data_IF_835043215249
#
_entry.id   IF_835043215249
#
_cell.length_a   1.000
_cell.length_b   1.000
_cell.length_c   1.000
_cell.angle_alpha   90.00
_cell.angle_beta   90.00
_cell.angle_gamma   90.00
#
_symmetry.space_group_name_H-M   'P 1'
#
loop_
_entity.id
_entity.type
_entity.pdbx_description
1 polymer ?
#
# COMPACT_ATOMS: atom_id res chain seq x y z
N UNK A 1 -28.89 -17.39 -2.34
CA UNK A 1 -27.68 -17.50 -1.83
C UNK A 1 -26.89 -16.42 -2.99
N UNK A 2 -26.29 -15.64 -1.99
CA UNK A 2 -25.50 -14.82 -2.70
C UNK A 2 -23.97 -15.22 -3.29
N UNK A 3 -23.55 -14.92 -4.85
CA UNK A 3 -22.50 -15.19 -5.30
C UNK A 3 -21.21 -14.89 -4.76
N UNK A 4 -20.33 -15.34 -3.96
CA UNK A 4 -19.32 -14.53 -3.24
C UNK A 4 -17.68 -15.09 -4.40
N UNK A 5 -17.99 -15.25 -5.51
CA UNK A 5 -16.63 -15.91 -6.00
C UNK A 5 -16.29 -14.42 -7.17
N UNK A 6 -17.03 -13.57 -8.12
CA UNK A 6 -17.04 -12.79 -8.81
C UNK A 6 -16.42 -12.07 -8.10
N UNK A 7 -15.82 -11.85 -6.36
CA UNK A 7 -16.51 -10.51 -6.03
C UNK A 7 -14.86 -9.29 -6.30
N UNK A 8 -14.35 -9.85 -6.98
CA UNK A 8 -12.88 -8.90 -7.19
C UNK A 8 -11.88 -9.29 -8.56
N UNK A 9 -12.05 -10.77 -9.18
CA UNK A 9 -11.47 -11.14 -10.31
C UNK A 9 -11.81 -10.44 -11.41
N UNK A 10 -13.56 -10.57 -11.30
CA UNK A 10 -13.35 -10.07 -12.84
C UNK A 10 -13.75 -8.59 -12.98
N UNK A 11 -13.65 -7.89 -11.83
CA UNK A 11 -12.84 -6.37 -11.81
C UNK A 11 -11.45 -6.23 -12.08
N UNK A 12 -10.69 -6.94 -11.54
CA UNK A 12 -9.20 -7.24 -11.83
C UNK A 12 -8.75 -7.05 -13.51
N UNK A 13 -9.77 -8.62 -13.71
CA UNK A 13 -9.68 -9.06 -15.15
C UNK A 13 -10.24 -7.67 -15.94
N UNK A 14 -11.13 -7.09 -15.56
CA UNK A 14 -11.38 -5.98 -16.42
C UNK A 14 -10.20 -5.01 -16.75
N UNK A 15 -9.23 -4.34 -15.47
CA UNK A 15 -8.56 -3.81 -15.61
C UNK A 15 -7.61 -4.14 -16.72
N UNK A 16 -6.90 -5.10 -16.73
CA UNK A 16 -5.74 -6.40 -17.14
C UNK A 16 -6.27 -5.87 -18.40
N UNK A 17 -7.43 -6.50 -19.13
CA UNK A 17 -7.76 -6.91 -20.26
C UNK A 17 -7.81 -5.11 -21.01
N UNK A 18 -8.68 -4.43 -19.99
CA UNK A 18 -8.71 -3.40 -20.72
C UNK A 18 -7.59 -2.45 -21.01
N UNK A 19 -6.02 -2.65 -19.85
CA UNK A 19 -5.28 -2.05 -20.51
C UNK A 19 -4.96 -0.95 -19.46
N UNK A 20 -5.76 -1.05 -17.98
CA UNK A 20 -6.03 0.57 -17.42
C UNK A 20 -4.62 0.67 -17.08
N UNK A 21 -3.66 0.11 -16.72
CA UNK A 21 -2.27 0.42 -16.69
C UNK A 21 -1.38 0.92 -16.76
N UNK A 22 -1.43 0.55 -18.44
CA UNK A 22 -0.48 0.80 -19.59
C UNK A 22 -1.40 2.40 -20.19
N UNK A 23 -3.02 2.34 -19.85
CA UNK A 23 -3.48 3.44 -20.57
C UNK A 23 -3.20 4.60 -19.07
N UNK A 24 -3.12 4.47 -17.70
CA UNK A 24 -2.82 5.28 -17.05
C UNK A 24 -0.96 5.63 -16.89
N UNK A 25 -0.29 4.27 -17.43
CA UNK A 25 1.06 5.22 -17.32
C UNK A 25 0.89 6.12 -18.54
N UNK A 26 0.63 5.58 -19.78
CA UNK A 26 0.52 6.37 -21.22
C UNK A 26 -0.31 8.07 -20.52
N UNK A 27 -1.28 7.86 -20.04
CA UNK A 27 -1.89 9.65 -19.30
C UNK A 27 -0.87 9.92 -18.13
N UNK A 28 -0.22 9.04 -17.44
CA UNK A 28 0.40 9.95 -16.41
C UNK A 28 1.70 10.42 -17.24
N UNK A 29 2.38 9.74 -18.40
CA UNK A 29 3.76 10.09 -19.68
C UNK A 29 3.26 11.86 -19.53
N UNK A 30 1.90 11.53 -20.46
CA UNK A 30 1.24 12.85 -21.22
C UNK A 30 1.39 13.95 -20.31
N UNK A 31 0.62 13.55 -18.88
CA UNK A 31 0.51 14.68 -17.56
C UNK A 31 1.80 14.71 -16.97
N UNK A 32 2.81 13.99 -16.99
CA UNK A 32 4.16 14.02 -16.64
C UNK A 32 4.54 15.14 -17.65
N UNK A 33 4.53 15.06 -19.12
CA UNK A 33 5.07 15.92 -20.01
C UNK A 33 4.46 17.50 -19.48
N UNK A 34 4.55 17.73 -17.89
CA UNK A 34 4.33 18.88 -16.96
C UNK A 34 5.52 18.98 -16.08
N UNK A 35 5.25 17.66 -15.56
CA UNK A 35 6.17 17.23 -14.19
C UNK A 35 7.66 16.13 -13.95
N UNK A 36 7.42 14.90 -15.22
CA UNK A 36 9.07 14.29 -15.43
C UNK A 36 9.45 13.95 -16.06
N UNK A 37 9.97 15.13 -17.59
CA UNK A 37 10.65 14.59 -18.23
C UNK A 37 12.09 15.85 -18.49
N UNK A 38 12.96 15.64 -18.54
CA UNK A 38 14.19 16.29 -17.80
C UNK A 38 14.44 17.76 -18.71
N UNK A 39 14.42 19.14 -18.14
CA UNK A 39 15.33 19.98 -18.71
C UNK A 39 15.55 21.07 -17.37
N UNK A 40 16.51 21.04 -16.88
CA UNK A 40 17.20 22.07 -16.18
C UNK A 40 18.58 21.05 -16.19
N UNK A 41 19.66 21.69 -16.33
CA UNK A 41 21.44 21.56 -16.89
C UNK A 41 21.35 19.60 -17.40
N UNK A 42 21.07 19.85 -18.85
CA UNK A 42 22.22 19.18 -19.79
C UNK A 42 23.76 20.96 -19.64
N UNK A 43 24.32 21.04 -19.08
CA UNK A 43 26.08 21.45 -19.69
C UNK A 43 27.05 19.65 -19.05
N UNK A 44 27.29 19.53 -20.06
CA UNK A 44 28.85 18.54 -20.18
C UNK A 44 29.36 18.70 -18.72
N UNK A 45 29.45 17.21 -18.07
CA UNK A 45 30.11 16.67 -17.19
C UNK A 45 29.54 15.92 -16.00
N UNK A 46 30.05 14.57 -16.53
CA UNK A 46 30.27 13.98 -15.52
C UNK A 46 29.10 12.98 -14.18
N UNK A 47 28.35 12.15 -15.06
CA UNK A 47 27.44 11.15 -14.84
C UNK A 47 27.57 10.58 -12.90
N UNK A 48 27.26 11.42 -12.10
CA UNK A 48 27.01 11.24 -11.22
C UNK A 48 25.19 11.78 -10.28
N UNK A 49 24.58 12.35 -11.31
CA UNK A 49 23.29 13.44 -10.39
C UNK A 49 21.82 12.67 -10.68
N UNK A 50 21.91 11.25 -10.87
CA UNK A 50 20.31 10.80 -11.39
C UNK A 50 20.16 9.78 -10.02
N UNK A 51 20.67 9.76 -9.06
CA UNK A 51 20.11 9.20 -8.24
C UNK A 51 19.30 10.13 -6.74
N UNK A 52 19.74 11.31 -6.68
CA UNK A 52 18.66 12.36 -5.58
C UNK A 52 17.46 12.09 -6.24
N UNK A 53 17.12 12.14 -7.55
CA UNK A 53 15.92 12.76 -8.39
C UNK A 53 14.83 11.53 -8.15
N UNK A 54 15.82 10.42 -8.16
CA UNK A 54 14.63 8.76 -8.36
C UNK A 54 14.36 8.89 -6.28
N UNK A 55 14.98 9.31 -5.31
CA UNK A 55 15.03 9.13 -4.39
C UNK A 55 13.25 10.17 -3.60
N UNK A 56 13.29 11.60 -4.65
CA UNK A 56 12.21 12.31 -4.02
C UNK A 56 11.00 12.35 -5.48
N UNK A 57 11.25 11.60 -6.41
CA UNK A 57 10.25 11.29 -7.62
C UNK A 57 8.61 10.88 -6.52
N UNK A 58 8.27 12.21 -6.32
CA UNK A 58 6.53 11.72 -5.74
C UNK A 58 5.89 11.40 -7.44
N UNK A 59 6.02 10.05 -7.23
CA UNK A 59 4.63 9.53 -7.95
C UNK A 59 4.03 9.58 -6.74
N UNK A 60 2.66 10.84 -6.45
CA UNK A 60 1.12 10.39 -6.22
C UNK A 60 0.82 9.74 -7.17
N UNK A 61 0.79 8.28 -7.01
CA UNK A 61 0.16 7.45 -7.69
C UNK A 61 -1.29 7.33 -7.41
N UNK A 62 -1.70 8.63 -8.55
CA UNK A 62 -3.18 8.77 -8.76
C UNK A 62 -3.82 7.12 -9.27
N UNK A 63 -4.68 7.10 -8.40
CA UNK A 63 -5.17 5.79 -8.67
C UNK A 63 -5.99 6.12 -9.94
N UNK A 64 -6.30 4.65 -10.52
CA UNK A 64 -7.31 4.82 -12.22
C UNK A 64 -8.31 5.80 -11.93
N UNK A 65 -8.63 6.69 -13.16
CA UNK A 65 -9.02 7.66 -13.70
C UNK A 65 -10.95 6.97 -13.56
N UNK A 66 -11.70 8.20 -13.02
CA UNK A 66 -12.91 7.64 -12.85
C UNK A 66 -13.97 6.54 -14.05
N UNK A 67 -13.32 6.88 -15.45
CA UNK A 67 -13.61 6.34 -16.70
C UNK A 67 -13.34 4.93 -16.69
N UNK A 68 -12.08 4.67 -15.94
CA UNK A 68 -11.50 3.29 -16.04
C UNK A 68 -12.03 2.59 -15.47
N UNK A 69 -12.72 2.81 -14.07
CA UNK A 69 -13.49 2.02 -12.90
C UNK A 69 -14.86 1.51 -13.48
N UNK A 70 -15.17 2.62 -14.40
CA UNK A 70 -16.91 2.27 -15.21
C UNK A 70 -16.71 0.82 -16.28
N UNK A 71 -15.42 1.19 -16.98
CA UNK A 71 -15.21 0.12 -17.81
C UNK A 71 -14.65 -1.36 -17.18
N UNK A 72 -13.95 -1.11 -16.08
CA UNK A 72 -13.54 -2.18 -15.54
C UNK A 72 -15.10 -3.08 -14.90
N UNK A 73 -15.74 -2.56 -14.37
CA UNK A 73 -17.19 -2.64 -13.70
C UNK A 73 -17.89 -3.64 -14.90
N UNK A 74 -18.17 -2.83 -16.00
CA UNK A 74 -18.93 -2.92 -17.24
C UNK A 74 -18.19 -4.63 -17.92
N UNK A 75 -16.63 -4.58 -18.25
CA UNK A 75 -16.06 -5.70 -18.73
C UNK A 75 -16.17 -6.61 -17.68
N UNK A 76 -16.35 -6.27 -16.44
CA UNK A 76 -15.92 -7.28 -15.22
C UNK A 76 -17.52 -8.41 -15.31
N UNK A 77 -18.79 -7.68 -15.64
CA UNK A 77 -19.59 -8.07 -16.23
C UNK A 77 -20.30 -8.76 -17.05
N UNK A 78 -19.52 -8.53 -18.33
CA UNK A 78 -19.77 -8.95 -19.69
C UNK A 78 -18.50 -10.58 -19.41
N UNK A 79 -17.41 -10.25 -18.69
CA UNK A 79 -16.51 -11.70 -18.65
C UNK A 79 -17.73 -12.56 -18.09
N UNK A 80 -17.64 -12.39 -16.55
CA UNK A 80 -19.07 -13.43 -16.33
C UNK A 80 -19.73 -13.76 -16.92
N UNK A 81 -20.85 -13.12 -17.55
CA UNK A 81 -21.70 -13.49 -18.57
C UNK A 81 -21.59 -14.76 -19.64
N UNK A 82 -20.02 -13.99 -20.59
CA UNK A 82 -19.34 -14.86 -21.17
C UNK A 82 -18.49 -16.43 -21.00
N UNK A 83 -18.79 -16.45 -19.34
CA UNK A 83 -17.60 -17.55 -19.04
C UNK A 83 -18.73 -18.48 -18.08
N UNK A 84 -20.60 -17.91 -18.26
CA UNK A 84 -21.43 -18.81 -17.63
C UNK A 84 -21.71 -18.66 -15.98
N UNK A 85 -20.93 -17.36 -15.29
CA UNK A 85 -21.25 -16.74 -13.83
C UNK A 85 -21.96 -16.22 -14.16
N UNK A 86 -23.04 -15.86 -12.94
CA UNK A 86 -23.71 -14.88 -12.93
C UNK A 86 -23.44 -13.32 -13.12
N UNK A 87 -23.43 -12.58 -13.58
CA UNK A 87 -23.27 -11.24 -13.90
C UNK A 87 -23.93 -10.12 -12.49
N UNK A 88 -24.68 -10.59 -11.97
CA UNK A 88 -25.10 -10.14 -10.55
C UNK A 88 -24.03 -10.10 -9.31
N UNK A 89 -23.08 -10.79 -9.54
CA UNK A 89 -21.95 -10.88 -8.53
C UNK A 89 -21.07 -9.83 -8.60
N UNK A 90 -20.79 -8.89 -9.49
CA UNK A 90 -20.43 -7.60 -9.78
C UNK A 90 -20.89 -6.71 -9.03
N UNK A 91 -22.45 -6.85 -8.12
CA UNK A 91 -23.41 -5.87 -7.60
C UNK A 91 -22.43 -6.02 -5.91
N UNK A 92 -22.04 -7.74 -5.76
CA UNK A 92 -21.57 -8.29 -4.27
C UNK A 92 -19.68 -7.60 -4.23
N UNK A 93 -19.27 -7.41 -5.72
CA UNK A 93 -18.16 -6.30 -5.73
C UNK A 93 -18.26 -5.13 -4.98
N UNK A 94 -19.23 -4.52 -5.23
CA UNK A 94 -19.16 -2.82 -5.49
C UNK A 94 -19.28 -2.76 -4.01
N UNK A 95 -20.71 -3.61 -3.86
CA UNK A 95 -21.18 -3.95 -2.28
C UNK A 95 -19.83 -3.86 -0.77
N UNK A 96 -18.88 -4.70 -1.00
CA UNK A 96 -17.83 -4.68 -0.42
C UNK A 96 -16.87 -3.61 -0.48
N UNK A 97 -16.81 -3.00 -1.60
CA UNK A 97 -15.92 -1.94 -1.77
C UNK A 97 -16.29 -0.84 -1.04
N UNK A 98 -17.90 -0.86 -1.29
CA UNK A 98 -18.58 0.09 -0.06
C UNK A 98 -18.93 0.07 1.42
N UNK A 99 -18.65 -1.16 1.56
CA UNK A 99 -18.64 -1.53 2.97
C UNK A 99 -17.26 -1.08 3.65
N UNK A 100 -16.20 -1.20 2.54
CA UNK A 100 -14.58 -0.82 3.01
C UNK A 100 -14.38 0.52 2.95
N UNK A 101 -15.06 1.34 1.84
CA UNK A 101 -15.28 2.76 2.41
C UNK A 101 -16.12 3.39 3.82
N UNK A 102 -16.58 2.98 3.60
CA UNK A 102 -17.74 2.71 5.03
C UNK A 102 -16.34 2.95 6.45
N UNK A 103 -16.19 1.58 6.22
CA UNK A 103 -15.21 0.55 7.64
C UNK A 103 -14.38 2.06 7.64
N UNK A 104 -13.33 2.42 6.74
CA UNK A 104 -12.39 3.08 6.50
C UNK A 104 -12.96 4.33 7.56
N UNK A 105 -13.72 5.19 7.21
CA UNK A 105 -14.58 6.53 7.63
C UNK A 105 -14.61 6.14 9.06
N UNK A 106 -15.29 5.19 9.71
CA UNK A 106 -15.29 5.22 11.17
C UNK A 106 -14.35 4.79 11.58
N UNK A 107 -13.10 4.33 10.84
CA UNK A 107 -11.89 4.08 11.88
C UNK A 107 -11.68 4.87 11.89
N UNK A 108 -11.30 5.88 10.96
CA UNK A 108 -10.51 7.43 10.73
C UNK A 108 -11.26 8.19 11.93
N UNK A 109 -13.11 8.01 11.79
CA UNK A 109 -12.89 9.11 12.82
C UNK A 109 -12.91 8.50 14.30
N UNK A 110 -12.86 7.86 14.35
CA UNK A 110 -12.71 6.72 15.81
C UNK A 110 -10.92 7.08 15.98
N UNK A 111 -10.15 7.44 15.11
CA UNK A 111 -8.56 7.64 15.34
C UNK A 111 -8.50 9.14 15.27
N UNK A 112 -9.61 10.28 15.23
CA UNK A 112 -9.21 11.41 14.92
C UNK A 112 -8.34 11.75 13.35
N UNK A 113 -8.65 11.10 12.34
CA UNK A 113 -7.57 11.44 11.10
C UNK A 113 -8.54 11.58 10.25
N UNK A 114 -7.91 11.83 9.12
CA UNK A 114 -8.67 11.17 7.58
C UNK A 114 -9.22 10.00 7.18
N UNK A 115 -9.88 9.76 6.29
CA UNK A 115 -9.88 8.51 5.99
C UNK A 115 -8.91 8.47 4.56
N UNK A 116 -8.04 7.37 4.98
CA UNK A 116 -6.99 6.95 4.11
C UNK A 116 -8.37 6.30 2.55
N UNK A 117 -7.07 6.67 1.76
CA UNK A 117 -8.01 5.81 0.56
C UNK A 117 -7.04 4.19 0.54
N UNK A 118 -7.98 3.20 0.72
CA UNK A 118 -7.40 2.35 1.05
C UNK A 118 -7.09 1.60 0.02
N UNK A 119 -5.47 1.24 -0.49
CA UNK A 119 -4.43 1.10 -1.84
C UNK A 119 -4.65 2.34 -2.43
N UNK A 120 -3.32 2.29 -2.73
CA UNK A 120 -2.90 3.20 -4.00
C UNK A 120 -4.21 2.97 -5.29
N UNK A 121 -5.04 2.19 -5.51
CA UNK A 121 -5.59 2.05 -6.55
C UNK A 121 -7.43 2.25 -6.46
N UNK A 122 -7.24 2.70 -5.13
CA UNK A 122 -9.19 3.12 -4.54
C UNK A 122 -9.17 5.06 -3.86
N UNK A 123 -7.75 5.40 -4.39
CA UNK A 123 -8.06 7.00 -3.95
C UNK A 123 -8.76 7.83 -5.07
N UNK A 124 -8.99 7.42 -5.86
CA UNK A 124 -9.83 8.68 -7.25
C UNK A 124 -11.17 7.72 -7.96
N UNK A 125 -11.73 6.78 -7.32
CA UNK A 125 -13.28 6.36 -7.93
C UNK A 125 -14.13 7.60 -8.14
N UNK A 126 -15.16 7.07 -9.03
CA UNK A 126 -16.56 7.89 -9.12
C UNK A 126 -16.99 7.11 -7.57
N UNK A 127 -17.74 8.03 -6.76
CA UNK A 127 -19.09 7.63 -5.65
C UNK A 127 -19.45 6.31 -6.16
N UNK A 128 -18.97 5.17 -5.07
CA UNK A 128 -19.39 4.00 -5.12
C UNK A 128 -21.30 3.76 -5.69
N UNK A 129 -21.98 4.91 -5.64
CA UNK A 129 -23.21 4.97 -6.12
C UNK A 129 -23.81 5.03 -7.94
N UNK A 130 -22.55 5.11 -8.45
CA UNK A 130 -22.50 5.98 -9.85
C UNK A 130 -22.32 4.19 -10.33
N UNK A 131 -21.25 3.93 -9.89
CA UNK A 131 -20.48 2.27 -10.01
C UNK A 131 -21.54 1.35 -9.93
N UNK A 132 -22.35 1.40 -8.44
CA UNK A 132 -23.45 0.63 -9.02
C UNK A 132 -24.64 0.24 -10.05
N UNK A 133 -24.85 1.90 -10.09
CA UNK A 133 -25.70 1.75 -11.19
C UNK A 133 -25.30 1.43 -12.33
N UNK A 134 -24.22 1.41 -13.16
CA UNK A 134 -23.54 0.88 -14.23
C UNK A 134 -23.75 -0.64 -14.66
N UNK A 135 -22.64 -1.20 -13.24
CA UNK A 135 -23.10 -2.58 -12.93
C UNK A 135 -24.22 -2.80 -13.21
N UNK A 136 -25.47 -2.93 -12.54
CA UNK A 136 -26.85 -2.98 -12.17
C UNK A 136 -27.06 -2.87 -13.21
N UNK A 137 -27.36 -1.75 -14.77
CA UNK A 137 -27.82 -1.83 -15.60
C UNK A 137 -27.35 -2.76 -16.57
N UNK A 138 -25.80 -3.49 -16.64
CA UNK A 138 -24.80 -3.68 -17.31
C UNK A 138 -25.71 -5.29 -17.26
N UNK A 139 -25.74 -5.78 -16.00
CA UNK A 139 -26.00 -6.96 -15.30
C UNK A 139 -27.15 -7.31 -15.61
N UNK A 140 -28.36 -6.68 -15.33
CA UNK A 140 -29.47 -6.61 -15.75
C UNK A 140 -29.58 -7.33 -17.67
N UNK A 141 -29.16 -6.48 -18.23
CA UNK A 141 -29.44 -6.78 -19.74
C UNK A 141 -28.32 -7.98 -19.71
N UNK A 142 -27.73 -8.41 -19.22
CA UNK A 142 -26.68 -9.76 -19.64
C UNK A 142 -27.65 -10.70 -18.83
N UNK A 143 -28.60 -10.72 -17.79
CA UNK A 143 -29.10 -11.66 -16.95
C UNK A 143 -30.52 -12.35 -17.98
N UNK A 144 -30.88 -11.10 -18.86
CA UNK A 144 -31.90 -10.97 -19.80
C UNK A 144 -31.47 -12.31 -21.28
N UNK A 145 -29.95 -11.91 -21.34
CA UNK A 145 -29.99 -12.06 -22.84
C UNK A 145 -29.66 -13.27 -22.49
N UNK A 146 -28.70 -13.99 -21.29
CA UNK A 146 -28.24 -15.26 -20.97
C UNK A 146 -28.77 -16.23 -19.91
N UNK A 147 -30.04 -17.18 -20.68
CA UNK A 147 -30.29 -18.05 -19.90
C UNK A 147 -29.69 -18.79 -18.90
N UNK A 148 -28.68 -19.30 -19.03
CA UNK A 148 -27.71 -20.18 -18.50
C UNK A 148 -26.49 -19.54 -17.80
N UNK A 149 -26.77 -18.06 -17.29
CA UNK A 149 -25.66 -17.67 -16.12
C UNK A 149 -25.69 -17.85 -14.71
N UNK A 150 -26.18 -19.20 -14.17
CA UNK A 150 -25.94 -19.62 -12.84
C UNK A 150 -25.09 -20.39 -11.68
N UNK A 151 -23.95 -20.22 -12.80
CA UNK A 151 -22.59 -20.92 -11.78
C UNK A 151 -21.99 -19.75 -10.89
N UNK A 152 -22.15 -20.69 -9.50
CA UNK A 152 -21.61 -19.56 -8.92
C UNK A 152 -20.11 -20.01 -8.60
N UNK A 153 -20.05 -21.24 -7.70
CA UNK A 153 -18.31 -21.43 -7.97
C UNK A 153 -17.86 -21.59 -6.38
N UNK A 154 -18.98 -21.60 -5.51
CA UNK A 154 -18.23 -20.53 -3.79
C UNK A 154 -16.93 -21.99 -3.31
N UNK A 155 -17.56 -23.09 -3.49
CA UNK A 155 -16.51 -24.34 -3.10
C UNK A 155 -14.84 -24.05 -3.47
N UNK A 156 -15.36 -23.69 -4.80
CA UNK A 156 -13.83 -23.93 -5.45
C UNK A 156 -12.88 -22.71 -5.47
N UNK A 157 -13.77 -21.74 -5.21
CA UNK A 157 -13.69 -20.54 -4.87
C UNK A 157 -12.68 -20.55 -3.81
N UNK A 158 -13.46 -20.49 -2.75
CA UNK A 158 -12.91 -20.88 -0.90
C UNK A 158 -11.70 -22.06 -0.96
N UNK A 159 -11.85 -22.74 -1.66
CA UNK A 159 -10.49 -23.78 -2.22
C UNK A 159 -9.23 -23.13 -2.23
N UNK A 160 -9.18 -22.04 -3.07
CA UNK A 160 -8.06 -21.57 -3.54
C UNK A 160 -7.56 -20.42 -2.34
N UNK A 161 -8.22 -19.65 -1.90
CA UNK A 161 -8.59 -18.69 -0.77
C UNK A 161 -7.54 -19.27 0.14
N UNK A 162 -7.46 -20.73 0.70
CA UNK A 162 -7.59 -21.11 1.76
C UNK A 162 -5.62 -20.93 1.86
N UNK A 163 -5.32 -20.71 2.28
CA UNK A 163 -3.60 -20.43 2.65
C UNK A 163 -2.77 -19.41 2.00
N UNK A 164 -3.78 -18.50 1.28
CA UNK A 164 -3.17 -17.36 0.92
C UNK A 164 -2.74 -16.61 1.62
N UNK A 165 -1.65 -15.51 1.32
CA UNK A 165 -1.02 -14.80 2.39
C UNK A 165 -2.11 -13.63 2.21
N UNK A 166 -2.17 -13.19 3.51
CA UNK A 166 -3.00 -11.87 3.96
C UNK A 166 -2.08 -10.62 4.44
N UNK A 167 -2.09 -9.28 4.14
CA UNK A 167 -1.44 -8.13 3.96
C UNK A 167 -0.13 -8.01 3.37
N UNK A 168 0.52 -7.41 4.08
CA UNK A 168 1.78 -7.49 3.39
C UNK A 168 2.68 -8.75 3.38
N UNK A 169 3.48 -9.26 1.82
CA UNK A 169 4.01 -9.87 1.01
C UNK A 169 5.53 -10.05 1.95
N UNK A 170 6.05 -11.40 2.41
CA UNK A 170 7.15 -11.08 3.32
C UNK A 170 8.61 -11.01 2.51
N UNK A 171 8.53 -11.12 1.36
CA UNK A 171 9.30 -10.60 0.34
C UNK A 171 9.61 -9.23 0.31
N UNK A 172 8.71 -7.93 0.69
CA UNK A 172 8.71 -7.11 0.56
C UNK A 172 8.80 -6.25 1.92
N UNK A 173 9.11 -7.19 3.18
CA UNK A 173 8.57 -6.93 4.28
C UNK A 173 7.11 -7.08 4.83
N UNK A 174 7.01 -6.44 6.74
CA UNK A 174 5.70 -6.77 6.53
C UNK A 174 5.31 -6.04 7.60
N UNK A 175 4.75 -5.37 7.65
CA UNK A 175 4.03 -4.31 8.62
C UNK A 175 2.97 -5.13 10.03
N UNK A 176 3.20 -4.11 10.95
CA UNK A 176 2.41 -4.67 12.32
C UNK A 176 2.55 -3.67 12.96
N UNK A 177 1.28 -3.11 12.91
CA UNK A 177 0.76 -1.11 13.53
C UNK A 177 2.26 -0.43 12.71
N UNK A 178 2.63 -0.15 14.20
CA UNK A 178 3.74 0.85 13.54
C UNK A 178 5.11 0.01 13.32
N UNK A 179 5.21 -0.88 13.30
CA UNK A 179 6.74 -1.70 13.45
C UNK A 179 6.74 -2.77 11.97
N UNK A 180 7.64 -2.23 10.83
CA UNK A 180 8.19 -3.36 10.17
C UNK A 180 9.15 -4.19 10.32
N UNK A 181 9.26 -5.02 9.51
CA UNK A 181 10.38 -6.56 9.93
C UNK A 181 10.71 -6.60 8.61
N UNK A 182 11.87 -6.84 7.79
CA UNK A 182 12.00 -7.63 6.94
C UNK A 182 13.14 -8.38 7.51
N UNK A 183 12.11 -10.08 7.16
CA UNK A 183 12.95 -11.35 7.27
C UNK A 183 14.22 -11.50 6.58
N UNK A 184 13.95 -11.39 5.15
CA UNK A 184 15.48 -11.90 4.07
C UNK A 184 16.67 -10.70 4.18
N UNK A 185 16.31 -9.77 4.83
CA UNK A 185 17.32 -8.76 4.40
C UNK A 185 17.40 -8.45 6.20
N UNK A 186 17.24 -8.79 7.14
CA UNK A 186 17.61 -9.04 8.72
C UNK A 186 17.10 -8.37 9.14
N UNK A 187 16.08 -7.19 9.07
CA UNK A 187 16.50 -5.97 9.91
C UNK A 187 14.75 -5.28 10.24
N UNK A 188 14.72 -4.32 11.22
CA UNK A 188 13.26 -3.93 11.70
C UNK A 188 13.23 -2.34 11.89
N UNK A 189 12.63 -1.90 11.88
CA UNK A 189 12.36 -0.68 12.21
C UNK A 189 11.08 -0.44 13.15
N UNK A 190 10.96 0.97 13.54
CA UNK A 190 9.57 1.25 13.91
C UNK A 190 9.34 3.18 13.57
N UNK A 191 7.96 3.28 13.50
CA UNK A 191 7.45 3.86 13.08
C UNK A 191 6.62 5.30 13.80
N UNK A 192 7.00 6.21 13.27
CA UNK A 192 5.80 7.23 14.26
C UNK A 192 4.18 6.85 14.42
N UNK A 193 3.74 7.27 15.36
CA UNK A 193 2.22 7.17 15.34
C UNK A 193 1.39 7.75 14.79
N UNK A 194 0.30 7.48 14.30
CA UNK A 194 -0.28 8.21 13.20
C UNK A 194 0.27 8.65 12.18
N UNK A 195 1.19 8.05 11.56
CA UNK A 195 1.70 8.37 10.36
C UNK A 195 1.25 7.24 9.34
N UNK A 196 0.74 7.79 8.30
CA UNK A 196 0.81 6.79 7.18
C UNK A 196 2.15 6.04 6.65
N UNK A 197 1.55 4.45 6.19
CA UNK A 197 2.98 4.19 5.75
C UNK A 197 2.96 2.87 4.85
N UNK A 198 3.10 3.23 3.52
CA UNK A 198 2.69 2.66 2.31
C UNK A 198 4.00 1.86 2.62
N UNK A 199 3.97 0.27 1.94
CA UNK A 199 5.15 -0.57 1.82
C UNK A 199 5.02 -0.79 0.31
N UNK A 200 6.15 -0.24 -0.24
CA UNK A 200 6.45 -1.08 -1.72
C UNK A 200 7.59 -1.71 -1.69
N UNK A 201 7.66 -3.03 -2.91
CA UNK A 201 8.73 -3.51 -2.84
C UNK A 201 10.25 -3.31 -2.94
N UNK A 202 10.37 -1.95 -3.28
CA UNK A 202 11.20 -0.99 -3.90
C UNK A 202 11.54 0.21 -2.73
N UNK A 203 10.65 0.25 -1.92
CA UNK A 203 10.72 1.63 -0.60
C UNK A 203 9.62 1.36 0.32
N UNK A 204 9.85 1.77 1.66
CA UNK A 204 8.92 2.78 2.22
C UNK A 204 8.44 3.80 2.51
N UNK A 205 7.34 4.30 2.50
CA UNK A 205 6.91 5.52 2.28
C UNK A 205 6.06 6.43 3.40
N UNK A 206 6.67 7.06 4.52
CA UNK A 206 5.65 7.14 5.31
C UNK A 206 5.46 8.81 5.26
N UNK A 207 4.18 9.06 5.38
CA UNK A 207 3.19 10.25 5.38
C UNK A 207 2.51 10.50 7.00
N UNK A 208 3.10 12.07 7.08
CA UNK A 208 2.45 12.66 8.37
C UNK A 208 1.42 13.13 8.26
N UNK A 209 0.49 13.30 9.12
CA UNK A 209 -0.89 13.94 9.23
C UNK A 209 -1.25 14.45 8.44
N UNK A 210 -2.21 14.88 7.23
CA UNK A 210 -2.55 15.58 6.75
C UNK A 210 -1.55 15.81 5.64
N UNK A 211 -0.47 15.31 5.44
CA UNK A 211 0.47 14.88 4.69
C UNK A 211 1.24 16.29 4.42
N UNK A 212 1.76 16.54 5.91
CA UNK A 212 2.62 17.96 6.43
C UNK A 212 4.18 17.46 5.92
N UNK A 213 4.14 16.11 6.21
CA UNK A 213 6.13 15.59 5.93
C UNK A 213 5.91 14.35 5.37
N UNK A 214 7.17 14.34 4.85
CA UNK A 214 7.14 12.36 4.10
C UNK A 214 8.47 12.26 4.58
N UNK A 215 8.58 10.40 4.82
CA UNK A 215 9.90 9.93 5.10
C UNK A 215 9.95 9.07 4.03
N UNK A 216 10.72 8.81 3.15
CA UNK A 216 10.90 7.63 2.19
C UNK A 216 11.95 6.76 2.97
N UNK A 217 12.18 6.02 3.08
CA UNK A 217 13.01 4.81 3.04
C UNK A 217 13.49 3.75 1.91
N UNK A 218 14.98 3.49 1.27
CA UNK A 218 15.21 2.84 0.11
C UNK A 218 15.86 1.69 0.63
N UNK A 219 16.73 1.23 -0.11
CA UNK A 219 18.24 0.32 0.45
C UNK A 219 18.59 0.77 -1.14
N UNK A 220 20.11 0.68 -1.59
CA UNK A 220 20.80 0.54 -2.28
C UNK A 220 21.93 0.06 -1.91
N UNK A 221 23.08 -0.69 -3.08
CA UNK A 221 24.26 -1.86 -2.55
C UNK A 221 25.60 -0.54 -2.19
N UNK A 222 25.83 -1.33 -1.35
CA UNK A 222 27.36 -0.61 -0.90
C UNK A 222 28.30 -0.84 -1.91
N UNK A 223 29.14 0.35 -2.17
CA UNK A 223 30.26 0.77 -2.45
C UNK A 223 31.17 -0.07 -1.45
N UNK A 224 32.02 -1.17 -0.90
CA UNK A 224 32.69 -1.05 0.48
C UNK A 224 33.63 -0.25 0.54
N UNK A 225 34.11 0.38 -0.05
CA UNK A 225 35.48 1.21 -0.28
C UNK A 225 34.94 3.04 -0.25
N UNK A 226 33.91 3.06 0.10
CA UNK A 226 33.49 4.55 0.40
C UNK A 226 32.58 4.65 2.24
N UNK A 227 33.93 5.67 2.66
CA UNK A 227 32.57 5.85 3.90
C UNK A 227 31.18 6.41 3.68
N UNK A 228 30.71 6.37 4.89
CA UNK A 228 29.16 6.59 4.65
C UNK A 228 28.87 7.67 4.24
N UNK A 229 29.69 8.86 5.05
CA UNK A 229 29.60 10.34 4.78
C UNK A 229 30.14 10.57 3.02
N UNK A 230 31.16 9.57 2.35
CA UNK A 230 31.87 9.67 1.03
C UNK A 230 30.57 8.88 0.32
N UNK A 231 29.59 8.03 0.53
CA UNK A 231 28.82 7.86 -0.19
C UNK A 231 27.86 8.80 -0.42
N UNK A 232 27.15 9.06 0.49
CA UNK A 232 26.15 10.41 0.46
C UNK A 232 26.98 11.48 -0.52
N UNK A 233 28.01 11.96 -0.11
CA UNK A 233 28.59 13.09 -0.87
C UNK A 233 28.76 12.73 -2.43
N UNK A 234 29.69 11.28 -2.27
CA UNK A 234 29.43 10.72 -3.89
C UNK A 234 28.88 9.69 -5.02
N UNK A 235 28.22 9.38 -4.04
CA UNK A 235 27.15 8.52 -5.02
C UNK A 235 25.63 9.30 -4.86
N UNK A 236 24.91 9.89 -3.98
CA UNK A 236 23.62 10.66 -3.86
C UNK A 236 24.33 11.99 -4.63
N UNK A 237 25.56 12.64 -4.09
CA UNK A 237 25.41 14.12 -4.79
C UNK A 237 25.07 14.87 -3.92
N UNK A 238 25.08 14.70 -2.57
CA UNK A 238 24.83 15.69 -1.44
C UNK A 238 26.02 16.64 -1.05
N UNK A 239 26.53 17.65 -2.00
CA UNK A 239 27.88 17.94 -2.12
C UNK A 239 27.96 19.06 -0.84
N UNK A 240 26.97 19.56 0.11
CA UNK A 240 26.93 20.35 1.00
C UNK A 240 25.97 20.24 2.10
N UNK A 241 26.14 19.06 2.85
CA UNK A 241 25.46 18.70 4.66
C UNK A 241 25.67 19.89 5.38
N UNK A 242 24.62 20.27 5.73
CA UNK A 242 24.55 20.93 6.97
C UNK A 242 24.57 20.09 8.16
N UNK A 243 24.48 20.72 9.74
CA UNK A 243 24.13 19.78 10.51
C UNK A 243 24.67 18.27 10.09
N UNK A 244 25.74 18.01 9.68
CA UNK A 244 26.36 16.47 9.89
C UNK A 244 26.54 16.15 11.07
N UNK A 245 26.65 14.74 11.26
CA UNK A 245 27.53 14.02 12.27
C UNK A 245 27.30 12.53 12.07
N UNK A 246 28.08 11.78 12.36
CA UNK A 246 28.47 10.78 12.52
C UNK A 246 27.15 10.71 13.75
N UNK A 247 26.80 8.77 13.58
CA UNK A 247 25.34 8.38 14.55
C UNK A 247 26.12 6.81 14.60
N UNK A 248 25.94 6.49 15.82
CA UNK A 248 25.53 4.89 16.15
C UNK A 248 24.34 4.40 16.54
N UNK A 249 23.68 3.43 15.73
CA UNK A 249 22.05 3.35 15.54
C UNK A 249 22.52 1.72 15.98
N UNK A 250 21.89 1.52 16.92
CA UNK A 250 22.03 0.33 17.56
C UNK A 250 23.04 -0.53 17.03
N UNK A 251 24.16 -0.19 17.53
CA UNK A 251 25.32 -0.68 16.56
C UNK A 251 25.83 -0.65 15.57
N UNK A 252 25.30 -0.27 14.68
CA UNK A 252 25.58 -0.05 13.57
C UNK A 252 25.96 1.31 13.20
N UNK A 253 27.32 1.48 12.48
CA UNK A 253 27.66 2.95 11.65
C UNK A 253 26.39 3.43 10.71
N UNK A 254 25.75 4.81 11.36
CA UNK A 254 25.15 5.98 10.01
C UNK A 254 26.15 7.06 10.09
N UNK A 255 25.47 7.56 9.52
CA UNK A 255 26.01 9.07 8.86
C UNK A 255 24.76 9.76 8.66
N UNK A 256 24.86 11.58 9.25
CA UNK A 256 23.42 12.14 9.26
C UNK A 256 23.51 13.73 8.65
N UNK A 257 23.08 13.95 7.76
CA UNK A 257 23.12 15.57 7.14
C UNK A 257 21.85 16.07 6.90
N UNK A 258 21.57 17.56 6.82
CA UNK A 258 20.54 18.34 6.36
C UNK A 258 21.34 18.47 4.59
N UNK A 259 20.42 18.17 3.68
CA UNK A 259 20.46 18.97 2.66
C UNK A 259 19.64 19.45 1.96
N UNK A 260 19.84 20.86 1.14
CA UNK A 260 18.54 21.32 0.58
C UNK A 260 18.28 20.65 -0.50
N UNK A 261 17.29 20.33 -1.05
CA UNK A 261 16.81 19.87 -2.56
C UNK A 261 15.92 20.52 -3.19
N UNK A 262 16.49 21.38 -4.08
CA UNK A 262 15.67 22.71 -5.20
C UNK A 262 15.06 21.59 -6.30
N UNK A 263 13.75 22.29 -6.55
CA UNK A 263 12.84 21.27 -7.75
C UNK A 263 11.43 22.86 -7.92
N UNK A 264 11.28 22.29 -8.88
CA UNK A 264 10.59 23.84 -9.09
C UNK A 264 8.98 24.16 -8.08
N UNK A 265 9.17 23.12 -7.22
CA UNK A 265 8.50 24.03 -5.83
C UNK A 265 9.35 24.18 -4.97
N UNK A 266 10.36 24.66 -5.28
CA UNK A 266 11.50 25.59 -4.62
C UNK A 266 12.32 24.66 -3.65
N UNK A 267 13.01 25.37 -2.82
CA UNK A 267 14.44 24.68 -2.27
C UNK A 267 13.61 24.01 -0.78
N UNK A 268 13.82 22.92 -0.54
CA UNK A 268 13.27 22.10 0.73
C UNK A 268 14.20 21.79 1.38
N UNK A 269 14.58 22.20 2.78
CA UNK A 269 15.33 21.38 3.65
C UNK A 269 14.43 19.58 3.91
N UNK A 270 16.23 18.78 3.75
CA UNK A 270 15.79 17.51 3.34
C UNK A 270 16.55 16.57 4.90
N UNK A 271 16.36 15.91 5.84
CA UNK A 271 17.39 14.95 6.17
C UNK A 271 17.41 14.39 5.86
N UNK A 272 18.54 13.70 5.45
CA UNK A 272 19.42 12.44 5.39
C UNK A 272 20.04 11.54 6.53
N UNK A 273 19.88 10.36 6.36
CA UNK A 273 20.26 9.51 7.29
C UNK A 273 20.94 8.05 6.23
N UNK A 274 22.07 7.76 6.41
CA UNK A 274 22.71 6.82 5.94
C UNK A 274 23.05 5.61 6.69
N UNK A 275 22.66 4.36 6.96
CA UNK A 275 22.48 3.31 7.28
C UNK A 275 23.74 2.56 6.77
N UNK A 276 24.78 1.86 6.70
CA UNK A 276 25.17 0.60 6.26
C UNK A 276 24.58 -0.81 7.33
N UNK A 277 24.73 -1.57 6.62
CA UNK A 277 23.89 -2.96 6.93
C UNK A 277 23.87 -4.06 6.27
N UNK A 278 24.95 -5.19 6.58
CA UNK A 278 25.28 -6.40 5.55
C UNK A 278 26.11 -5.39 4.37
N UNK A 279 25.14 -5.89 2.92
CA UNK A 279 25.76 -5.20 1.69
C UNK A 279 25.20 -4.41 1.25
N UNK A 280 24.45 -3.21 2.47
CA UNK A 280 23.22 -2.65 1.63
C UNK A 280 23.03 -0.99 2.27
N UNK A 281 23.28 0.13 1.72
CA UNK A 281 23.40 1.36 2.53
C UNK A 281 22.02 1.59 2.36
N UNK A 282 21.02 1.99 3.32
CA UNK A 282 19.79 1.77 3.94
C UNK A 282 19.57 3.58 3.86
N UNK A 283 19.28 4.06 3.55
CA UNK A 283 18.65 5.90 2.88
C UNK A 283 17.34 6.14 3.81
N UNK A 284 17.19 6.99 4.36
CA UNK A 284 16.58 7.28 4.96
C UNK A 284 16.39 9.03 5.17
N UNK A 285 15.26 9.20 4.07
CA UNK A 285 15.12 10.81 3.58
C UNK A 285 13.81 11.35 3.77
N UNK A 286 14.06 12.42 4.97
CA UNK A 286 12.10 13.27 5.05
C UNK A 286 12.83 14.58 4.92
N UNK A 287 11.15 14.78 4.84
CA UNK A 287 11.06 16.70 4.25
C UNK A 287 9.86 16.78 5.00
N UNK A 288 9.62 18.53 5.30
CA UNK A 288 8.19 18.97 5.54
C UNK A 288 7.71 19.33 4.30
N UNK A 289 6.25 19.16 3.78
CA UNK A 289 5.52 19.27 2.48
C UNK A 289 5.82 21.50 2.56
N UNK A 290 6.18 21.93 3.78
CA UNK A 290 5.93 23.25 3.73
C UNK A 290 7.79 23.62 4.23
N UNK A 291 9.10 23.92 3.45
CA UNK A 291 10.04 24.36 3.91
C UNK A 291 10.47 24.93 5.39
N UNK A 292 9.46 25.71 5.76
CA UNK A 292 9.33 26.54 6.90
C UNK A 292 9.05 26.08 8.04
N UNK A 293 8.05 24.54 8.04
CA UNK A 293 7.89 23.87 8.94
C UNK A 293 8.74 22.68 9.07
N UNK A 294 9.81 22.42 8.42
CA UNK A 294 11.09 21.17 8.33
C UNK A 294 11.55 20.86 9.97
N UNK A 295 11.67 22.05 10.59
CA UNK A 295 12.23 21.86 11.95
C UNK A 295 11.54 21.14 13.09
N UNK A 296 10.49 21.07 12.42
CA UNK A 296 8.99 20.65 13.52
C UNK A 296 9.17 18.97 13.24
N UNK A 297 9.70 18.33 11.83
CA UNK A 297 9.56 16.65 12.05
C UNK A 297 11.13 16.52 11.54
N UNK A 298 12.04 17.43 11.84
CA UNK A 298 13.71 16.76 11.70
C UNK A 298 13.94 15.69 12.92
N UNK A 299 13.72 16.37 14.07
CA UNK A 299 13.76 15.38 15.01
C UNK A 299 12.79 13.67 14.78
N UNK A 300 11.71 13.59 14.79
CA UNK A 300 10.93 12.83 14.44
C UNK A 300 11.48 11.71 12.93
N UNK A 301 11.86 12.37 12.24
CA UNK A 301 13.15 11.85 11.03
C UNK A 301 14.34 10.95 11.46
N UNK A 302 14.70 11.50 12.45
CA UNK A 302 16.09 10.94 12.75
C UNK A 302 15.69 10.28 13.61
N UNK A 303 14.61 10.18 14.78
CA UNK A 303 14.17 9.19 15.40
C UNK A 303 13.76 7.73 15.17
N UNK A 304 12.88 8.09 13.58
CA UNK A 304 12.75 7.08 13.18
C UNK A 304 13.80 6.11 12.34
N UNK A 305 14.82 6.78 11.61
CA UNK A 305 16.30 6.12 11.76
C UNK A 305 16.27 5.58 12.52
N UNK A 306 17.01 6.31 13.68
CA UNK A 306 17.57 5.63 14.76
C UNK A 306 16.92 4.31 15.13
N UNK A 307 15.72 3.87 15.09
CA UNK A 307 15.11 2.75 15.19
C UNK A 307 15.41 1.43 14.28
N UNK A 308 16.20 1.78 13.56
CA UNK A 308 16.71 0.61 12.99
C UNK A 308 17.78 -0.24 13.38
N UNK A 309 17.00 -1.74 13.37
CA UNK A 309 18.08 -2.60 14.05
C UNK A 309 18.12 -4.09 13.59
N UNK A 310 19.24 -4.78 13.53
CA UNK A 310 19.32 -6.07 13.31
C UNK A 310 18.09 -6.62 14.04
N UNK A 311 17.32 -7.78 12.78
CA UNK A 311 15.94 -8.60 13.51
C UNK A 311 16.61 -8.91 14.57
N UNK A 312 15.52 -9.20 15.72
CA UNK A 312 16.00 -9.83 16.73
C UNK A 312 15.10 -11.51 16.83
N UNK A 313 15.54 -12.87 17.23
CA UNK A 313 15.17 -14.02 16.88
C UNK A 313 13.38 -13.69 17.84
N UNK A 314 13.10 -12.88 18.43
CA UNK A 314 11.75 -12.69 18.74
C UNK A 314 10.86 -11.98 17.39
N UNK A 315 11.43 -10.99 16.69
CA UNK A 315 11.08 -10.37 15.97
C UNK A 315 10.95 -11.00 14.30
N UNK A 316 11.72 -12.29 14.07
CA UNK A 316 11.46 -13.16 13.00
C UNK A 316 10.25 -13.83 12.96
N UNK A 317 9.68 -14.42 14.39
CA UNK A 317 8.67 -14.43 14.35
C UNK A 317 7.19 -13.63 14.18
N UNK A 318 7.46 -12.43 14.44
CA UNK A 318 6.29 -11.24 13.89
C UNK A 318 6.61 -11.12 12.33
N UNK A 319 8.00 -11.45 12.06
CA UNK A 319 8.17 -11.54 10.50
C UNK A 319 7.40 -12.45 9.93
N UNK A 320 6.92 -13.11 10.29
CA UNK A 320 5.82 -13.84 9.34
C UNK A 320 4.63 -13.56 9.03
N UNK A 321 4.45 -14.17 7.72
CA UNK A 321 3.24 -13.87 7.05
C UNK A 321 1.66 -14.48 7.70
N UNK A 322 0.79 -13.09 8.05
CA UNK A 322 -0.44 -14.00 8.13
C UNK A 322 -1.35 -14.66 6.81
N UNK A 323 -2.25 -15.65 7.17
CA UNK A 323 -2.57 -16.18 6.15
C UNK A 323 -3.94 -16.36 6.30
N UNK A 324 -4.91 -16.46 5.42
CA UNK A 324 -6.20 -16.85 5.56
C UNK A 324 -6.37 -18.51 5.50
N UNK A 325 -6.94 -18.96 6.48
CA UNK A 325 -8.01 -19.82 6.31
C UNK A 325 -9.31 -19.91 6.30
N UNK A 326 -9.98 -21.24 5.43
CA UNK A 326 -11.26 -21.00 5.38
C UNK A 326 -11.87 -22.05 6.45
N UNK A 327 -13.01 -21.95 7.10
CA UNK A 327 -13.63 -22.69 8.28
C UNK A 327 -15.25 -22.43 7.83
N UNK A 328 -15.98 -23.92 8.10
CA UNK A 328 -17.14 -23.94 8.12
C UNK A 328 -18.17 -23.44 9.21
N UNK A 329 -18.52 -22.44 9.31
CA UNK A 329 -19.42 -21.87 10.42
C UNK A 329 -20.42 -23.32 10.67
N UNK A 330 -20.23 -22.86 12.38
CA UNK A 330 -21.49 -23.57 12.98
C UNK A 330 -22.51 -22.59 13.71
N UNK A 331 -23.54 -23.39 14.28
CA UNK A 331 -24.42 -22.62 15.08
C UNK A 331 -24.11 -21.71 15.87
N UNK A 332 -22.67 -21.92 16.80
CA UNK A 332 -22.11 -21.28 17.87
C UNK A 332 -20.86 -20.12 17.00
N UNK A 333 -20.86 -20.21 16.06
CA UNK A 333 -19.59 -19.55 15.41
C UNK A 333 -20.41 -17.80 15.00
N UNK A 334 -19.49 -16.99 15.52
CA UNK A 334 -19.98 -15.37 15.81
C UNK A 334 -18.15 -15.28 15.38
N UNK A 335 -18.55 -13.99 14.61
CA UNK A 335 -17.33 -12.94 14.59
C UNK A 335 -16.65 -12.29 15.73
N UNK A 336 -17.26 -11.74 16.83
CA UNK A 336 -16.52 -11.63 18.08
C UNK A 336 -15.77 -12.66 18.43
N UNK A 337 -15.94 -14.15 18.40
CA UNK A 337 -15.18 -15.06 19.24
C UNK A 337 -14.40 -15.61 17.94
N UNK A 338 -14.32 -15.42 17.03
CA UNK A 338 -13.02 -15.33 16.07
C UNK A 338 -12.22 -14.32 15.77
N UNK A 339 -12.62 -12.94 16.11
CA UNK A 339 -12.01 -11.86 16.45
C UNK A 339 -11.02 -12.12 17.80
N UNK A 340 -11.63 -12.84 18.61
CA UNK A 340 -10.19 -12.87 20.18
C UNK A 340 -9.04 -13.94 19.50
N UNK A 341 -9.53 -14.62 18.75
CA UNK A 341 -8.28 -15.43 18.28
C UNK A 341 -7.69 -15.33 17.27
N UNK A 342 -8.07 -14.47 16.43
CA UNK A 342 -7.41 -13.30 15.13
C UNK A 342 -5.92 -12.84 15.46
N UNK A 343 -5.06 -12.73 15.01
CA UNK A 343 -4.12 -12.16 15.11
C UNK A 343 -3.92 -10.44 14.50
N UNK A 344 -5.31 -10.45 14.14
CA UNK A 344 -5.83 -9.13 13.28
C UNK A 344 -5.75 -8.31 14.59
N UNK A 345 -4.79 -6.91 14.29
CA UNK A 345 -4.93 -5.98 15.39
C UNK A 345 -6.17 -4.99 14.93
N UNK A 346 -6.69 -4.12 16.52
CA UNK A 346 -7.86 -3.47 16.23
C UNK A 346 -9.00 -3.67 14.87
N UNK A 347 -10.10 -3.39 15.87
CA UNK A 347 -11.33 -3.61 14.63
C UNK A 347 -11.20 -5.06 14.29
N UNK A 348 -10.75 -6.04 14.44
CA UNK A 348 -10.46 -7.31 14.23
C UNK A 348 -11.78 -8.02 13.45
N UNK A 349 -13.15 -7.85 14.83
CA UNK A 349 -14.12 -8.84 14.48
C UNK A 349 -15.04 -7.63 12.92
N UNK A 350 -14.95 -6.36 12.60
CA UNK A 350 -15.28 -5.76 11.88
C UNK A 350 -14.20 -6.04 10.17
N UNK A 351 -12.96 -6.51 10.40
CA UNK A 351 -12.33 -6.81 9.87
C UNK A 351 -12.45 -8.01 9.05
N UNK A 352 -12.99 -8.97 10.13
CA UNK A 352 -13.53 -10.76 9.71
C UNK A 352 -14.96 -10.16 8.99
N UNK A 353 -15.79 -9.77 9.31
CA UNK A 353 -16.97 -9.54 8.73
C UNK A 353 -16.86 -8.44 7.45
N UNK A 354 -15.88 -7.53 7.53
CA UNK A 354 -16.03 -7.23 6.07
C UNK A 354 -15.28 -8.62 4.53
N UNK A 355 -14.06 -8.95 4.93
CA UNK A 355 -13.49 -10.09 4.63
C UNK A 355 -14.79 -10.76 3.94
N UNK A 356 -15.50 -10.93 4.72
CA UNK A 356 -16.46 -12.28 4.53
C UNK A 356 -17.95 -11.72 4.02
N UNK A 357 -17.99 -9.90 4.02
CA UNK A 357 -19.34 -9.54 3.39
C UNK A 357 -20.41 -9.30 4.20
N UNK A 358 -20.45 -9.59 5.18
CA UNK A 358 -21.64 -8.86 6.59
C UNK A 358 -21.08 -8.25 7.32
N UNK A 359 -20.19 -7.25 6.76
CA UNK A 359 -19.83 -6.04 7.34
C UNK A 359 -21.77 -5.23 7.64
N UNK A 360 -21.98 -4.42 8.14
CA UNK A 360 -21.31 -4.10 9.67
C UNK A 360 -22.04 -5.13 10.78
N UNK A 361 -22.82 -5.93 10.61
CA UNK A 361 -23.26 -6.38 12.05
C UNK A 361 -23.95 -7.75 11.56
N UNK A 362 -23.47 -8.08 10.31
CA UNK A 362 -24.18 -9.84 9.89
C UNK A 362 -23.01 -11.14 10.62
N UNK A 363 -24.20 -12.03 11.01
CA UNK A 363 -23.44 -12.95 11.35
C UNK A 363 -23.50 -14.25 10.48
N UNK A 364 -22.58 -15.35 10.01
CA UNK A 364 -22.85 -16.74 9.49
C UNK A 364 -24.27 -17.69 10.02
N UNK A 365 -24.49 -18.13 9.49
CA UNK A 365 -25.06 -19.41 9.78
C UNK A 365 -24.34 -20.48 9.50
N UNK A 366 -24.99 -21.98 9.99
CA UNK A 366 -24.71 -22.80 9.88
C UNK A 366 -24.65 -23.43 8.45
N UNK A 367 -22.92 -24.04 7.86
CA UNK A 367 -22.95 -24.16 6.58
C UNK A 367 -22.17 -23.25 6.10
N UNK A 368 -22.08 -21.80 6.26
CA UNK A 368 -21.37 -20.77 5.57
C UNK A 368 -19.86 -21.37 5.74
N UNK A 369 -19.13 -20.54 4.96
CA UNK A 369 -17.67 -20.90 4.69
C UNK A 369 -17.23 -19.33 4.77
N UNK A 370 -16.60 -19.32 5.62
CA UNK A 370 -15.60 -18.07 5.91
C UNK A 370 -14.39 -17.88 5.59
N UNK A 371 -13.81 -16.86 5.84
CA UNK A 371 -12.11 -16.65 5.45
C UNK A 371 -11.55 -15.81 7.22
N UNK A 372 -10.93 -16.72 7.80
CA UNK A 372 -10.22 -16.05 9.32
C UNK A 372 -9.12 -15.90 8.72
N UNK A 373 -8.66 -15.06 9.23
CA UNK A 373 -7.14 -14.73 9.32
C UNK A 373 -6.30 -15.25 10.50
N UNK A 374 -5.04 -16.28 10.60
CA UNK A 374 -4.10 -16.65 11.14
C UNK A 374 -3.02 -16.34 11.37
#
# INVERSE_FOLDING_TARGET
MRSRISRGIGHEVGHVTARHSVRQYSANQLTNFGIALGSIFIPDANQTTNQITQLFGSALLRGYGREHELEADRLGAEYLARSGYNPNAMLDVIGVLKDQEIFEKEVAQSEGREARAYHGVFSTHPANDKRLQEVVNTAKKLSEETSSANYVGLEEYMSYMDNLIYGDSPRDGILRGHRFFHKELGFSMSFPWKWNVANYPDRLLLTAPNGEAIIQITAEDINKKLSIRDFMIQRMGLNNLERESSLNINGLNAYTGISVISNKQGAQPTRFTVIYFEQRAYIIAGRSKVAKKFSKFDQTIIDTAKSFHKLTKNEEELAKPMRLKVLEANNETRFSSLARQSPLENHAESKLRLLNGYYPNGEPNKGNLLKIVE
#
